data_IF_976828745325
#
_entry.id   IF_976828745325
#
_cell.length_a   1.000
_cell.length_b   1.000
_cell.length_c   1.000
_cell.angle_alpha   90.00
_cell.angle_beta   90.00
_cell.angle_gamma   90.00
#
_symmetry.space_group_name_H-M   'P 1'
#
loop_
_entity.id
_entity.type
_entity.pdbx_description
1 polymer ?
#
# COMPACT_ATOMS: atom_id res chain seq x y z
N UNK A 1 6.22 -4.72 -18.30
CA UNK A 1 7.10 -4.63 -16.65
C UNK A 1 6.22 -5.37 -15.56
N UNK A 2 7.53 -5.98 -15.11
CA UNK A 2 6.94 -7.06 -13.80
C UNK A 2 6.62 -6.16 -12.96
N UNK A 3 7.18 -5.14 -12.17
CA UNK A 3 7.43 -4.35 -11.53
C UNK A 3 7.72 -2.79 -11.32
N UNK A 4 7.16 -2.30 -10.19
CA UNK A 4 7.54 -0.66 -10.39
C UNK A 4 6.86 0.53 -9.00
N UNK A 5 6.54 1.46 -9.14
CA UNK A 5 6.31 2.24 -8.12
C UNK A 5 4.51 1.99 -8.50
N UNK A 6 3.56 1.74 -7.58
CA UNK A 6 2.13 1.68 -7.54
C UNK A 6 1.59 2.64 -6.53
N UNK A 7 0.45 3.44 -7.00
CA UNK A 7 -0.65 4.20 -5.87
C UNK A 7 -1.69 3.63 -5.66
N UNK A 8 -1.68 3.73 -4.63
CA UNK A 8 -3.27 3.39 -3.88
C UNK A 8 -3.74 4.46 -3.17
N UNK A 9 -5.04 4.16 -3.69
CA UNK A 9 -6.65 5.24 -3.20
C UNK A 9 -7.26 4.33 -2.39
N UNK A 10 -7.22 5.07 -1.09
CA UNK A 10 -7.91 4.04 0.22
C UNK A 10 -8.99 5.33 0.57
N UNK A 11 -10.39 5.33 -0.37
CA UNK A 11 -11.22 6.13 0.07
C UNK A 11 -12.06 5.60 1.53
N UNK A 12 -12.70 6.32 2.09
CA UNK A 12 -13.66 5.58 3.35
C UNK A 12 -14.56 5.56 2.56
N UNK A 13 -15.81 4.51 2.62
CA UNK A 13 -16.82 4.00 1.87
C UNK A 13 -17.76 5.23 0.96
N UNK A 14 -18.06 5.97 1.89
CA UNK A 14 -19.37 6.85 1.31
C UNK A 14 -18.62 7.48 0.31
N UNK A 15 -17.64 7.71 0.17
CA UNK A 15 -16.80 8.79 -0.77
C UNK A 15 -15.84 7.65 -2.07
N UNK A 16 -16.36 6.34 -2.01
CA UNK A 16 -15.39 5.69 -2.70
C UNK A 16 -16.22 5.67 -4.22
N UNK A 17 -17.33 6.02 -4.07
CA UNK A 17 -18.14 6.04 -5.78
C UNK A 17 -17.62 7.08 -6.64
N UNK A 18 -16.98 8.24 -6.04
CA UNK A 18 -17.16 9.41 -6.30
C UNK A 18 -15.71 9.36 -6.39
N UNK A 19 -14.89 8.56 -5.79
CA UNK A 19 -13.30 9.05 -5.68
C UNK A 19 -13.00 8.14 -7.11
N UNK A 20 -13.48 6.92 -7.13
CA UNK A 20 -13.45 6.15 -7.96
C UNK A 20 -13.60 6.71 -9.53
N UNK A 21 -14.81 7.35 -9.65
CA UNK A 21 -14.68 8.05 -11.36
C UNK A 21 -13.55 9.07 -11.20
N UNK A 22 -13.20 10.13 -10.15
CA UNK A 22 -12.64 11.56 -10.67
C UNK A 22 -11.30 10.27 -10.82
N UNK A 23 -10.72 9.31 -10.44
CA UNK A 23 -9.62 8.49 -10.66
C UNK A 23 -9.78 7.64 -11.86
N UNK A 24 -10.92 6.99 -11.92
CA UNK A 24 -11.00 6.48 -13.36
C UNK A 24 -10.82 7.34 -14.44
N UNK A 25 -11.55 8.67 -14.33
CA UNK A 25 -11.65 9.60 -15.77
C UNK A 25 -10.19 10.01 -15.71
N UNK A 26 -9.60 10.21 -14.69
CA UNK A 26 -8.07 10.54 -15.01
C UNK A 26 -6.97 9.37 -16.06
N UNK A 27 -7.66 8.47 -15.09
CA UNK A 27 -6.51 6.91 -16.20
C UNK A 27 -6.70 6.33 -16.84
N UNK A 28 -7.99 6.76 -17.42
CA UNK A 28 -8.32 6.10 -18.95
C UNK A 28 -7.60 7.31 -19.81
N UNK A 29 -7.93 8.71 -19.25
CA UNK A 29 -7.14 9.56 -20.04
C UNK A 29 -5.29 9.78 -20.32
N UNK A 30 -5.18 9.09 -19.45
CA UNK A 30 -3.23 9.10 -19.30
C UNK A 30 -2.89 7.62 -19.70
N UNK A 31 -4.22 6.81 -20.01
CA UNK A 31 -3.80 5.38 -20.52
C UNK A 31 -3.36 4.40 -19.34
N UNK A 32 -3.47 4.12 -18.04
CA UNK A 32 -2.72 3.94 -16.96
C UNK A 32 -3.49 2.61 -16.59
N UNK A 33 -2.61 1.63 -16.74
CA UNK A 33 -3.31 0.25 -15.91
C UNK A 33 -3.48 0.29 -14.37
N UNK A 34 -5.01 0.23 -13.78
CA UNK A 34 -5.30 -0.28 -12.64
C UNK A 34 -6.14 -1.49 -12.68
N UNK A 35 -6.68 -1.56 -11.47
CA UNK A 35 -7.46 -2.52 -10.77
C UNK A 35 -8.26 -1.95 -9.37
N UNK A 36 -9.81 -1.93 -9.13
CA UNK A 36 -10.61 -1.56 -8.52
C UNK A 36 -11.04 -2.79 -8.00
N UNK A 37 -11.46 -2.13 -6.17
CA UNK A 37 -12.70 -3.38 -5.86
C UNK A 37 -14.01 -2.78 -6.32
N UNK A 38 -14.59 -3.34 -7.00
CA UNK A 38 -16.36 -2.97 -7.33
C UNK A 38 -17.25 -3.94 -6.38
N UNK A 39 -17.06 -4.52 -5.78
CA UNK A 39 -18.09 -5.00 -4.25
C UNK A 39 -17.92 -4.94 -2.72
N UNK A 40 -19.05 -4.37 -2.60
CA UNK A 40 -19.49 -3.74 -1.00
C UNK A 40 -18.65 -4.92 -0.04
N UNK A 41 -19.07 -6.27 -0.20
CA UNK A 41 -18.19 -7.69 0.61
C UNK A 41 -16.59 -7.51 0.26
N UNK A 42 -15.98 -6.95 -1.03
CA UNK A 42 -14.48 -7.15 -0.71
C UNK A 42 -14.15 -5.81 -0.33
N UNK A 43 -14.89 -4.84 -0.33
CA UNK A 43 -14.39 -3.69 0.78
C UNK A 43 -14.23 -3.87 2.34
N UNK A 44 -15.49 -3.95 2.41
CA UNK A 44 -15.07 -4.95 3.64
C UNK A 44 -14.73 -5.98 4.45
N UNK A 45 -14.00 -6.97 3.63
CA UNK A 45 -13.15 -7.92 3.76
C UNK A 45 -11.89 -7.54 3.83
N UNK A 46 -11.37 -6.37 2.76
CA UNK A 46 -10.26 -5.23 2.60
C UNK A 46 -10.02 -3.96 4.03
N UNK A 47 -11.25 -3.85 4.86
CA UNK A 47 -10.59 -3.06 5.77
C UNK A 47 -11.39 -3.86 7.16
N UNK A 48 -11.08 -5.20 7.55
CA UNK A 48 -11.28 -5.94 8.40
C UNK A 48 -9.68 -6.01 9.04
N UNK A 49 -10.16 -5.92 10.46
CA UNK A 49 -8.56 -6.26 10.86
C UNK A 49 -7.76 -7.09 10.92
N UNK A 50 -8.15 -8.66 10.38
CA UNK A 50 -7.75 -9.54 10.38
C UNK A 50 -7.07 -9.69 9.48
N UNK A 51 -7.33 -8.81 7.96
CA UNK A 51 -6.62 -8.60 6.88
C UNK A 51 -5.31 -8.46 7.20
N UNK A 52 -4.75 -9.04 6.08
CA UNK A 52 -3.21 -8.81 6.35
C UNK A 52 -3.21 -7.36 5.60
N UNK A 53 -1.73 -6.65 6.15
CA UNK A 53 -1.63 -5.68 6.62
C UNK A 53 -1.06 -5.40 4.74
N UNK A 54 -0.51 -6.09 3.98
CA UNK A 54 -0.33 -6.30 2.54
C UNK A 54 -1.31 -5.97 1.87
N UNK A 55 -2.63 -6.24 2.19
CA UNK A 55 -3.89 -5.66 1.47
C UNK A 55 -5.18 -4.64 1.80
N UNK A 56 -4.74 -4.85 2.96
CA UNK A 56 -5.53 -3.52 3.82
C UNK A 56 -5.81 -2.04 3.42
N UNK A 57 -6.75 -1.74 2.75
CA UNK A 57 -6.98 -0.45 2.38
C UNK A 57 -6.67 -0.63 0.92
N UNK A 58 -6.55 -1.01 0.38
CA UNK A 58 -6.06 -1.16 -0.76
C UNK A 58 -7.16 -1.05 -2.00
N UNK A 59 -8.21 -0.36 -1.97
CA UNK A 59 -9.47 -0.32 -2.93
C UNK A 59 -8.96 -0.26 -4.08
N UNK A 60 -8.19 1.12 -4.39
CA UNK A 60 -7.93 1.53 -5.55
C UNK A 60 -6.39 1.50 -6.22
N UNK A 61 -5.77 0.16 -7.02
CA UNK A 61 -4.14 0.22 -7.30
C UNK A 61 -3.99 0.67 -8.43
N UNK A 62 -3.24 1.62 -8.49
CA UNK A 62 -2.48 2.46 -10.20
C UNK A 62 -1.12 1.60 -9.98
N UNK A 63 -1.12 1.50 -11.78
CA UNK A 63 0.44 1.14 -11.81
C UNK A 63 1.10 1.79 -13.42
N UNK A 64 1.67 3.05 -12.53
CA UNK A 64 2.26 3.99 -14.02
C UNK A 64 3.34 3.47 -14.40
N UNK A 65 3.08 3.65 -15.83
CA UNK A 65 4.54 2.92 -16.50
C UNK A 65 5.73 3.73 -16.32
N UNK A 66 6.51 4.49 -15.61
CA UNK A 66 7.11 5.00 -14.92
C UNK A 66 7.01 6.06 -14.37
N UNK A 67 8.60 6.51 -13.57
CA UNK A 67 8.70 7.51 -12.52
C UNK A 67 8.22 9.04 -12.92
N UNK A 68 8.20 9.06 -13.74
CA UNK A 68 7.09 10.51 -14.21
C UNK A 68 5.88 10.46 -14.09
N UNK A 69 5.16 9.36 -14.48
CA UNK A 69 3.96 9.39 -14.81
C UNK A 69 3.40 9.43 -13.54
N UNK A 70 4.32 7.97 -12.56
CA UNK A 70 4.12 8.41 -11.07
C UNK A 70 3.99 9.61 -9.93
N UNK A 71 4.86 10.51 -10.55
CA UNK A 71 5.10 11.20 -9.71
C UNK A 71 3.92 12.68 -10.06
N UNK A 72 3.74 12.68 -11.82
CA UNK A 72 2.36 13.29 -12.11
C UNK A 72 0.69 13.20 -11.59
N UNK A 73 0.71 11.37 -11.15
CA UNK A 73 -0.97 11.27 -11.25
C UNK A 73 -0.62 11.49 -9.39
N UNK A 74 0.62 11.23 -8.72
CA UNK A 74 -0.15 11.51 -7.52
C UNK A 74 -0.10 12.89 -6.74
N UNK A 75 0.70 14.17 -7.48
CA UNK A 75 0.72 15.12 -7.50
C UNK A 75 -0.82 15.52 -7.72
N UNK A 76 -1.07 15.34 -9.18
CA UNK A 76 -3.01 15.64 -9.57
C UNK A 76 -3.62 15.07 -8.61
N UNK A 77 -3.66 13.75 -8.24
CA UNK A 77 -4.85 12.87 -7.26
C UNK A 77 -4.99 14.14 -5.60
N UNK A 78 -3.51 14.39 -5.59
CA UNK A 78 -3.33 15.09 -3.87
C UNK A 78 -4.06 16.38 -4.20
N UNK A 79 -4.52 16.82 -5.60
CA UNK A 79 -4.96 18.15 -5.60
C UNK A 79 -6.10 17.79 -5.47
N UNK A 80 -7.28 17.10 -6.60
CA UNK A 80 -8.18 17.11 -6.57
C UNK A 80 -8.85 16.36 -6.08
N UNK A 81 -8.01 14.81 -4.69
CA UNK A 81 -8.75 14.41 -3.79
C UNK A 81 -8.75 15.07 -2.35
N UNK A 82 -8.34 16.29 -2.09
CA UNK A 82 -7.77 17.06 -1.00
C UNK A 82 -8.64 17.01 -0.03
N UNK A 83 -10.65 17.48 -0.60
CA UNK A 83 -11.26 17.28 0.33
C UNK A 83 -11.98 16.08 0.85
N UNK A 84 -11.28 14.73 0.39
CA UNK A 84 -11.73 13.36 0.76
C UNK A 84 -10.63 12.61 1.67
N UNK A 85 -10.99 12.04 2.86
CA UNK A 85 -10.07 11.70 3.54
C UNK A 85 -10.37 10.01 3.10
N UNK A 86 -9.20 9.27 3.86
CA UNK A 86 -9.32 7.22 3.71
C UNK A 86 -8.70 6.99 4.89
N UNK A 87 -8.62 5.74 4.46
CA UNK A 87 -7.83 4.59 5.70
C UNK A 87 -6.48 4.32 4.96
N UNK A 88 -5.86 4.13 6.29
CA UNK A 88 -4.30 4.15 6.11
C UNK A 88 -3.64 2.86 5.71
N UNK A 89 -3.11 2.66 4.78
CA UNK A 89 -2.70 1.55 4.41
C UNK A 89 -1.40 1.43 4.71
N UNK A 90 -1.08 0.40 5.82
CA UNK A 90 0.21 0.20 6.89
C UNK A 90 1.29 -0.15 6.03
N UNK A 91 1.40 -1.26 4.92
CA UNK A 91 2.37 -1.58 4.65
C UNK A 91 3.07 -0.78 3.51
N UNK A 92 2.21 0.63 3.38
CA UNK A 92 3.18 1.42 2.49
C UNK A 92 2.99 3.29 2.65
N UNK A 93 4.10 4.18 2.15
CA UNK A 93 4.51 5.31 2.49
C UNK A 93 3.13 5.94 2.07
N UNK A 94 2.70 7.39 2.89
CA UNK A 94 1.72 8.30 2.43
C UNK A 94 2.31 9.24 1.62
N UNK A 95 1.60 9.50 0.60
CA UNK A 95 1.88 10.59 -0.10
C UNK A 95 2.21 12.02 0.50
N UNK A 96 2.71 12.81 1.00
CA UNK A 96 2.95 13.84 1.67
C UNK A 96 1.95 14.19 3.08
N UNK A 97 1.40 15.12 3.11
CA UNK A 97 -0.02 15.41 3.89
C UNK A 97 -1.37 14.39 3.37
N UNK A 98 -0.90 13.59 2.99
CA UNK A 98 -2.31 12.81 2.01
C UNK A 98 -3.42 12.00 3.45
N UNK A 99 -4.33 11.79 3.00
CA UNK A 99 -4.50 10.34 4.30
C UNK A 99 -5.16 9.70 3.52
N UNK A 100 -5.41 9.57 2.25
CA UNK A 100 -6.37 9.12 1.36
C UNK A 100 -4.94 8.46 0.05
N UNK A 101 -3.90 8.75 0.11
CA UNK A 101 -3.05 8.50 -1.03
C UNK A 101 -1.77 7.91 -0.32
N UNK A 102 -1.39 6.52 -0.89
CA UNK A 102 -0.21 6.05 -0.40
C UNK A 102 0.20 5.21 -1.74
N UNK A 103 1.16 5.32 -1.31
CA UNK A 103 2.32 4.02 -2.54
C UNK A 103 3.62 3.49 -2.06
N UNK A 104 4.05 2.27 -2.59
CA UNK A 104 5.08 1.23 -2.55
C UNK A 104 5.88 1.04 -3.57
N UNK A 105 7.14 0.49 -3.59
CA UNK A 105 7.84 -0.49 -4.92
C UNK A 105 6.94 -1.94 -4.12
N UNK A 106 6.83 -2.52 -5.84
CA UNK A 106 6.65 -3.88 -5.56
C UNK A 106 6.69 -4.25 -7.17
N UNK A 107 6.52 -5.54 -7.16
CA UNK A 107 6.49 -6.82 -8.22
C UNK A 107 4.34 -6.51 -8.68
N UNK A 108 4.44 -6.69 -9.72
CA UNK A 108 2.93 -6.27 -10.26
C UNK A 108 2.27 -7.18 -10.33
N UNK A 109 2.41 -8.57 -10.48
CA UNK A 109 2.25 -9.88 -10.78
C UNK A 109 3.24 -10.34 -9.70
N UNK A 110 2.74 -11.79 -8.75
CA UNK A 110 3.36 -12.30 -7.91
C UNK A 110 4.25 -13.01 -9.20
N UNK A 111 5.58 -13.08 -8.96
CA UNK A 111 6.46 -13.66 -9.67
C UNK A 111 6.70 -14.75 -8.39
N UNK A 112 5.80 -16.12 -9.05
CA UNK A 112 5.89 -17.18 -8.01
C UNK A 112 6.98 -18.28 -8.35
N UNK A 113 7.96 -18.54 -7.44
CA UNK A 113 9.03 -19.09 -7.65
C UNK A 113 9.04 -20.42 -6.59
N UNK A 114 8.61 -21.68 -7.12
CA UNK A 114 8.71 -23.43 -6.29
C UNK A 114 10.66 -23.00 -5.89
N UNK A 115 10.82 -23.43 -4.68
CA UNK A 115 12.11 -23.29 -4.07
C UNK A 115 12.62 -24.58 -4.14
N UNK A 116 13.58 -25.37 -3.50
CA UNK A 116 13.98 -26.21 -3.30
C UNK A 116 13.25 -27.56 -2.27
N UNK A 117 12.63 -26.82 -1.56
CA UNK A 117 11.50 -27.87 -0.77
C UNK A 117 10.42 -27.52 -1.51
N UNK A 118 10.05 -27.36 -2.64
CA UNK A 118 8.73 -27.33 -3.35
C UNK A 118 7.94 -26.33 -2.55
N UNK A 119 7.60 -25.33 -1.88
CA UNK A 119 7.13 -24.24 -1.39
C UNK A 119 7.15 -23.36 -2.26
N UNK A 120 6.49 -22.04 -2.20
CA UNK A 120 5.65 -21.12 -3.23
C UNK A 120 6.79 -20.00 -2.85
N UNK A 121 7.51 -19.62 -3.53
CA UNK A 121 8.02 -18.28 -3.01
C UNK A 121 7.86 -16.55 -3.70
N UNK A 122 7.78 -15.56 -2.90
CA UNK A 122 7.31 -14.46 -3.60
C UNK A 122 8.53 -13.71 -4.20
N UNK A 123 8.90 -13.37 -5.69
CA UNK A 123 10.43 -12.83 -5.80
C UNK A 123 10.03 -11.46 -6.10
N UNK A 124 10.64 -10.60 -5.84
CA UNK A 124 11.14 -9.19 -6.64
C UNK A 124 13.00 -8.81 -7.12
N UNK A 125 12.53 -8.02 -8.10
CA UNK A 125 13.95 -7.61 -8.51
C UNK A 125 14.42 -6.29 -7.30
N UNK A 126 15.55 -6.47 -7.08
CA UNK A 126 16.25 -4.91 -6.43
C UNK A 126 17.14 -4.41 -7.24
N UNK A 127 17.43 -3.13 -7.16
CA UNK A 127 17.93 -1.90 -7.87
C UNK A 127 19.29 -2.63 -8.71
N UNK A 128 19.50 -4.17 -8.82
CA UNK A 128 20.72 -4.19 -9.33
C UNK A 128 20.64 -5.65 -10.24
N UNK A 129 19.25 -5.33 -10.03
CA UNK A 129 18.76 -6.76 -10.94
C UNK A 129 18.71 -8.15 -10.28
N UNK A 130 18.49 -8.56 -9.22
CA UNK A 130 19.25 -9.70 -8.60
C UNK A 130 17.67 -10.03 -7.90
N UNK A 131 17.12 -11.08 -8.16
CA UNK A 131 15.66 -11.61 -7.73
C UNK A 131 15.95 -11.80 -5.87
N UNK A 132 15.38 -11.49 -5.63
CA UNK A 132 14.95 -11.16 -3.74
C UNK A 132 13.85 -11.59 -3.63
N UNK A 133 13.20 -11.53 -2.03
CA UNK A 133 12.40 -11.90 -1.52
C UNK A 133 11.30 -11.07 -1.21
N UNK A 134 10.34 -10.84 -2.19
CA UNK A 134 8.85 -9.91 -1.76
C UNK A 134 8.45 -10.15 -0.18
N UNK A 135 9.13 -9.79 0.61
CA UNK A 135 8.83 -9.94 1.81
C UNK A 135 7.82 -8.22 2.30
N UNK A 136 6.85 -9.34 2.15
CA UNK A 136 5.64 -8.18 2.19
C UNK A 136 5.10 -7.92 4.23
N UNK A 137 5.96 -7.25 4.31
CA UNK A 137 6.02 -6.78 6.15
C UNK A 137 4.67 -6.02 6.74
N UNK A 138 4.52 -5.57 8.12
CA UNK A 138 3.34 -4.76 7.94
C UNK A 138 3.96 -3.46 8.08
N UNK A 139 5.02 -3.39 7.93
CA UNK A 139 5.43 -2.01 7.63
C UNK A 139 6.35 -1.78 6.03
N UNK A 140 6.12 -0.52 6.04
CA UNK A 140 6.62 -0.03 4.03
C UNK A 140 8.30 -0.62 4.48
N UNK A 141 9.18 -1.62 4.07
CA UNK A 141 10.28 -1.36 3.54
C UNK A 141 10.84 -1.60 2.12
N UNK A 142 11.33 -0.26 2.00
CA UNK A 142 12.19 -0.25 0.39
C UNK A 142 13.32 -1.30 0.10
N UNK A 143 13.51 -1.93 -0.53
CA UNK A 143 14.23 -2.65 -1.65
C UNK A 143 15.70 -2.05 -1.73
N UNK A 144 16.66 -2.80 -0.97
CA UNK A 144 18.26 -2.39 -1.11
C UNK A 144 18.33 -1.90 -2.75
N UNK A 145 19.37 -0.88 -3.30
CA UNK A 145 19.75 -0.04 -4.38
C UNK A 145 18.18 0.31 -5.04
N UNK A 146 17.43 0.35 -4.35
CA UNK A 146 16.12 1.32 -5.19
C UNK A 146 16.13 2.04 -4.43
N UNK A 147 16.07 3.40 -5.36
CA UNK A 147 16.04 4.83 -4.54
C UNK A 147 14.88 5.33 -4.63
N UNK A 148 14.49 6.21 -3.55
CA UNK A 148 13.35 6.70 -2.86
C UNK A 148 12.90 7.91 -3.85
N UNK A 149 11.70 7.94 -4.70
CA UNK A 149 10.95 8.51 -5.28
C UNK A 149 10.81 10.15 -4.77
N UNK A 150 10.64 10.20 -3.50
CA UNK A 150 10.42 10.95 -3.05
C UNK A 150 11.61 10.98 -1.45
N UNK A 151 12.24 12.66 -0.49
CA UNK A 151 13.11 11.96 0.17
C UNK A 151 12.02 11.62 1.54
N UNK A 152 12.46 10.18 1.79
CA UNK A 152 12.01 9.96 3.39
C UNK A 152 12.21 10.75 4.63
N UNK A 153 11.34 11.46 5.09
CA UNK A 153 11.55 11.77 6.45
C UNK A 153 11.87 10.91 7.01
N UNK A 154 12.60 10.54 7.95
CA UNK A 154 12.96 9.56 8.76
C UNK A 154 11.92 9.59 10.01
N UNK A 155 10.94 10.47 10.50
CA UNK A 155 10.26 10.39 11.29
C UNK A 155 8.69 9.35 10.56
N UNK A 156 8.76 8.58 9.88
CA UNK A 156 8.04 8.05 9.29
C UNK A 156 8.05 6.33 9.31
N UNK A 157 9.15 5.84 9.94
CA UNK A 157 9.33 4.78 10.61
C UNK A 157 8.13 3.92 11.77
N UNK A 158 7.84 3.31 11.59
CA UNK A 158 7.07 2.99 13.27
C UNK A 158 7.83 2.71 14.34
N UNK A 159 8.03 3.84 15.09
CA UNK A 159 8.42 3.75 16.22
C UNK A 159 8.11 2.79 17.06
N UNK A 160 9.20 1.62 17.02
CA UNK A 160 8.29 0.33 18.26
C UNK A 160 7.92 1.61 19.10
N UNK A 161 7.04 1.39 19.92
CA UNK A 161 6.20 1.71 21.31
C UNK A 161 6.69 0.76 21.76
N UNK A 162 7.91 0.82 22.82
CA UNK A 162 7.59 -0.11 23.50
C UNK A 162 6.95 0.09 24.70
N UNK A 163 5.58 -0.56 24.88
CA UNK A 163 4.86 -0.42 26.41
C UNK A 163 5.54 -0.99 27.00
N UNK A 164 6.00 -0.25 28.17
CA UNK A 164 6.15 -0.80 29.41
C UNK A 164 5.07 -0.94 30.41
N UNK A 165 4.36 -2.17 29.84
CA UNK A 165 3.13 -2.70 31.06
C UNK A 165 3.11 -3.47 32.11
N UNK A 166 3.08 -2.86 32.94
CA UNK A 166 3.36 -3.64 34.05
C UNK A 166 2.22 -4.71 34.24
N UNK A 167 2.49 -5.69 34.76
CA UNK A 167 0.97 -6.93 34.77
C UNK A 167 0.79 -6.85 36.04
N UNK A 168 0.15 -6.21 36.24
CA UNK A 168 -0.90 -6.04 38.02
C UNK A 168 -1.69 -7.13 37.96
N UNK A 169 -1.39 -8.66 37.64
CA UNK A 169 -2.28 -9.84 38.63
C UNK A 169 -3.46 -9.23 39.76
N UNK A 170 -4.57 -9.08 38.98
CA UNK A 170 -5.34 -8.52 39.68
C UNK A 170 -5.87 -9.92 40.33
N UNK A 171 -6.11 -10.76 41.27
CA UNK A 171 -6.83 -11.79 41.62
C UNK A 171 -7.96 -11.58 41.69
N UNK A 172 -9.13 -11.49 40.83
CA UNK A 172 -10.61 -11.64 40.90
C UNK A 172 -10.94 -12.95 41.55
N UNK A 173 -11.39 -13.05 42.96
CA UNK A 173 -12.33 -13.93 43.77
C UNK A 173 -13.56 -14.09 42.95
N UNK A 174 -14.20 -15.43 42.44
CA UNK A 174 -15.40 -15.41 42.06
C UNK A 174 -16.08 -16.02 43.60
N UNK A 175 -17.08 -15.08 44.02
CA UNK A 175 -18.06 -15.50 45.03
C UNK A 175 -18.91 -16.49 44.28
#
# INVERSE_FOLDING_TARGET
KIQGWKIHISPFLDDYEKVLEIVIKKLVEEKVTFKFVPYLSDYLSLSDKNTSPSQFGKYITIYPHNVQQFKKLNSYFASVLLKFDGVRVPSDLNYKNSTIISYRYGGFFPNVYMNNEADLDYKIMDGKGHLVEDNRKTFYKLLDNISPVYPVKENNLPQSVVIQGEIKKKKYKIT
#
